data_IF_297625605076
#
_entry.id   IF_297625605076
#
_cell.length_a   1.000
_cell.length_b   1.000
_cell.length_c   1.000
_cell.angle_alpha   90.00
_cell.angle_beta   90.00
_cell.angle_gamma   90.00
#
_symmetry.space_group_name_H-M   'P 1'
#
loop_
_entity.id
_entity.type
_entity.pdbx_description
1 polymer ?
#
# COMPACT_ATOMS: atom_id res chain seq x y z
N UNK A 1 20.12 -27.20 6.60
CA UNK A 1 19.71 -26.29 5.79
C UNK A 1 20.25 -24.73 6.03
N UNK A 2 20.50 -24.54 4.79
CA UNK A 2 21.07 -22.15 5.58
C UNK A 2 19.78 -21.92 5.21
N UNK A 3 19.46 -20.69 6.04
CA UNK A 3 18.12 -20.03 6.67
C UNK A 3 18.80 -18.32 6.51
N UNK A 4 17.52 -16.98 6.34
CA UNK A 4 18.44 -15.83 6.26
C UNK A 4 17.26 -15.28 7.69
N UNK A 5 16.32 -15.50 7.32
CA UNK A 5 14.98 -15.16 8.16
C UNK A 5 14.69 -16.19 9.23
N UNK A 6 14.23 -15.57 10.52
CA UNK A 6 13.21 -16.82 11.12
C UNK A 6 12.13 -16.08 11.81
N UNK A 7 10.75 -16.67 12.37
CA UNK A 7 10.38 -16.34 13.05
C UNK A 7 9.39 -17.46 14.08
N UNK A 8 8.70 -17.38 15.24
CA UNK A 8 8.05 -17.91 15.65
C UNK A 8 6.09 -18.20 15.51
N UNK A 9 5.96 -18.76 15.59
CA UNK A 9 4.32 -18.74 15.18
C UNK A 9 3.35 -20.27 16.24
N UNK A 10 2.58 -19.44 16.90
CA UNK A 10 1.74 -20.81 17.38
C UNK A 10 0.19 -20.80 16.95
N UNK A 11 -0.51 -21.48 17.66
CA UNK A 11 -2.17 -21.61 17.47
C UNK A 11 -2.57 -20.32 18.39
N UNK A 12 -4.34 -20.08 17.70
CA UNK A 12 -4.71 -18.78 18.49
C UNK A 12 -5.03 -19.63 19.87
N UNK A 13 -5.60 -18.31 20.80
CA UNK A 13 -5.97 -18.26 22.28
C UNK A 13 -5.05 -18.86 23.54
N UNK A 14 -3.58 -18.83 22.87
CA UNK A 14 -2.26 -18.23 24.07
C UNK A 14 -1.19 -17.51 23.81
N UNK A 15 -0.70 -16.84 24.52
CA UNK A 15 0.29 -15.61 24.48
C UNK A 15 1.41 -16.72 24.82
N UNK A 16 2.55 -16.55 24.72
CA UNK A 16 3.76 -16.57 25.15
C UNK A 16 4.31 -15.72 25.82
N UNK A 17 4.51 -15.42 27.06
CA UNK A 17 5.12 -14.53 28.29
C UNK A 17 6.46 -13.54 27.25
N UNK A 18 7.42 -14.64 26.60
CA UNK A 18 8.69 -14.16 26.00
C UNK A 18 8.79 -15.49 24.63
N UNK A 19 9.42 -15.12 23.42
CA UNK A 19 10.20 -16.18 22.90
C UNK A 19 11.45 -15.44 22.21
N UNK A 20 12.77 -16.24 22.55
CA UNK A 20 13.96 -15.89 22.40
C UNK A 20 14.41 -16.71 21.43
N UNK A 21 15.64 -16.00 20.61
CA UNK A 21 16.13 -17.17 20.09
C UNK A 21 17.93 -16.50 19.87
N UNK A 22 18.40 -17.54 19.26
CA UNK A 22 19.71 -17.71 19.16
C UNK A 22 20.18 -18.23 18.18
N UNK A 23 21.18 -18.20 17.56
CA UNK A 23 21.57 -18.59 15.88
C UNK A 23 22.55 -18.41 15.76
N UNK A 24 23.30 -19.65 15.09
CA UNK A 24 24.69 -20.48 14.51
C UNK A 24 25.10 -19.69 13.24
N UNK A 25 26.35 -18.63 12.93
CA UNK A 25 26.94 -18.22 11.99
C UNK A 25 28.19 -18.69 12.22
N UNK A 26 28.95 -18.75 11.13
CA UNK A 26 30.36 -18.63 10.70
C UNK A 26 31.00 -19.80 12.41
N UNK A 27 30.34 -20.91 12.59
CA UNK A 27 30.83 -21.60 13.96
C UNK A 27 30.33 -20.69 14.97
N UNK A 28 29.73 -19.83 14.83
CA UNK A 28 29.92 -18.99 16.51
C UNK A 28 28.26 -18.62 16.83
N UNK A 29 28.12 -18.75 17.75
CA UNK A 29 26.54 -18.67 18.58
C UNK A 29 26.19 -16.94 18.59
N UNK A 30 25.32 -16.48 18.74
CA UNK A 30 24.90 -15.17 18.81
C UNK A 30 24.64 -15.11 20.13
N UNK A 31 24.17 -14.08 20.56
CA UNK A 31 23.86 -13.98 22.46
C UNK A 31 22.40 -13.97 21.88
N UNK A 32 21.39 -14.29 23.04
CA UNK A 32 20.09 -14.15 23.13
C UNK A 32 19.56 -13.00 22.60
N UNK A 33 18.21 -13.07 21.49
CA UNK A 33 17.53 -12.65 20.89
C UNK A 33 16.42 -12.39 21.24
N UNK A 34 15.54 -11.41 22.03
CA UNK A 34 13.68 -11.61 22.53
C UNK A 34 13.23 -11.37 21.04
N UNK A 35 11.99 -11.85 20.56
CA UNK A 35 11.43 -11.50 19.84
C UNK A 35 10.26 -10.89 19.99
N UNK A 36 9.64 -10.33 19.86
CA UNK A 36 8.59 -9.36 20.12
C UNK A 36 7.23 -10.24 19.22
N UNK A 37 6.17 -10.39 19.94
CA UNK A 37 5.08 -10.84 19.41
C UNK A 37 4.12 -10.43 18.34
N UNK A 38 4.03 -10.85 17.24
CA UNK A 38 2.93 -9.72 16.20
C UNK A 38 2.02 -9.20 16.25
N UNK A 39 0.96 -8.28 16.62
CA UNK A 39 -0.10 -8.14 17.03
C UNK A 39 -1.41 -7.53 16.06
N UNK A 40 -0.65 -8.48 14.53
CA UNK A 40 -1.54 -8.60 13.31
C UNK A 40 -2.43 -9.67 13.74
N UNK A 41 -3.63 -10.18 13.37
CA UNK A 41 -4.56 -10.85 13.34
C UNK A 41 -4.45 -11.92 12.06
N UNK A 42 -4.49 -13.56 12.57
CA UNK A 42 -4.42 -14.11 11.15
C UNK A 42 -4.96 -15.64 11.57
N UNK A 43 -4.31 -16.44 10.88
CA UNK A 43 -4.53 -18.13 11.27
C UNK A 43 -3.88 -18.70 12.33
N UNK A 44 -3.11 -18.33 12.23
CA UNK A 44 -1.51 -18.48 13.51
C UNK A 44 -1.61 -17.02 14.37
N UNK A 45 -1.21 -17.01 14.86
CA UNK A 45 0.05 -15.67 15.82
C UNK A 45 1.50 -16.23 15.68
N UNK A 46 2.10 -15.03 16.12
CA UNK A 46 3.76 -15.28 15.72
C UNK A 46 4.57 -13.97 15.99
N UNK A 47 5.20 -13.96 15.89
CA UNK A 47 6.50 -12.72 16.17
C UNK A 47 6.68 -12.17 15.24
N UNK A 48 7.18 -10.95 15.20
CA UNK A 48 7.72 -10.11 13.98
C UNK A 48 9.10 -10.92 13.68
N UNK A 49 8.82 -11.33 11.93
CA UNK A 49 10.00 -12.13 11.75
C UNK A 49 11.53 -11.03 11.32
N UNK A 50 12.14 -11.89 11.87
CA UNK A 50 13.84 -11.24 11.70
C UNK A 50 14.51 -11.87 10.60
N UNK A 51 15.33 -11.07 10.36
CA UNK A 51 16.27 -11.05 9.27
C UNK A 51 17.63 -11.75 10.06
N UNK A 52 18.53 -12.62 10.02
CA UNK A 52 19.69 -13.03 10.76
C UNK A 52 20.96 -13.41 9.86
N UNK A 53 20.81 -13.35 8.70
CA UNK A 53 21.77 -13.35 7.68
C UNK A 53 21.82 -15.27 7.54
N UNK A 54 23.18 -15.55 7.04
CA UNK A 54 22.73 -16.81 6.11
C UNK A 54 23.55 -17.54 7.96
N UNK A 55 22.23 -18.19 8.74
CA UNK A 55 22.33 -18.94 9.75
C UNK A 55 22.53 -20.54 8.70
N UNK A 56 22.92 -21.63 10.19
CA UNK A 56 23.09 -22.86 9.58
C UNK A 56 22.58 -23.09 11.09
N UNK A 57 22.15 -23.03 12.03
CA UNK A 57 21.77 -23.57 13.20
C UNK A 57 20.89 -22.52 14.25
N UNK A 58 20.03 -22.79 14.85
CA UNK A 58 19.00 -21.96 16.08
C UNK A 58 18.77 -22.98 17.04
N UNK A 59 18.35 -21.64 18.57
CA UNK A 59 18.08 -22.57 19.24
C UNK A 59 16.47 -21.62 19.46
N UNK A 60 15.08 -22.11 19.88
CA UNK A 60 14.54 -21.30 20.44
C UNK A 60 13.92 -21.18 21.91
N UNK A 61 14.11 -20.72 22.95
CA UNK A 61 13.57 -20.67 24.01
C UNK A 61 11.85 -19.82 24.00
N UNK A 62 10.84 -20.64 24.44
CA UNK A 62 9.72 -20.08 24.87
C UNK A 62 9.38 -20.25 26.24
N UNK A 63 8.58 -18.80 26.76
CA UNK A 63 8.30 -19.34 28.37
C UNK A 63 6.83 -18.80 28.77
N UNK A 64 5.73 -19.59 29.18
CA UNK A 64 4.54 -19.48 29.29
C UNK A 64 3.84 -20.32 28.24
N UNK A 65 2.54 -20.68 28.43
CA UNK A 65 1.82 -21.65 27.80
C UNK A 65 1.42 -21.34 26.22
N UNK A 66 2.21 -22.06 25.33
CA UNK A 66 1.67 -21.90 24.12
C UNK A 66 0.80 -23.37 23.31
N UNK A 67 0.49 -23.29 22.61
CA UNK A 67 -0.30 -24.61 21.55
C UNK A 67 0.63 -24.41 19.71
N UNK A 68 0.87 -25.43 19.95
CA UNK A 68 0.98 -26.12 18.63
C UNK A 68 2.53 -24.87 17.63
N UNK A 69 3.18 -24.76 18.86
CA UNK A 69 4.41 -23.70 18.75
C UNK A 69 5.56 -24.25 17.09
N UNK A 70 5.56 -23.08 16.67
CA UNK A 70 6.70 -23.49 15.11
C UNK A 70 7.61 -22.74 15.64
N UNK A 71 8.88 -23.20 14.60
CA UNK A 71 9.81 -22.25 14.28
C UNK A 71 9.64 -22.14 12.67
N UNK A 72 9.95 -21.14 12.10
CA UNK A 72 9.67 -20.41 11.02
C UNK A 72 10.94 -20.26 10.17
N UNK A 73 11.41 -21.08 9.44
CA UNK A 73 13.17 -20.78 8.82
C UNK A 73 12.53 -20.45 7.53
N UNK A 74 12.60 -19.73 6.71
CA UNK A 74 13.00 -18.86 5.88
C UNK A 74 14.33 -18.70 4.73
N UNK A 75 14.57 -19.01 3.93
CA UNK A 75 15.83 -19.04 2.93
C UNK A 75 14.84 -18.53 1.61
N UNK A 76 15.17 -16.88 1.45
CA UNK A 76 14.88 -16.30 0.58
C UNK A 76 15.57 -16.55 -0.54
N UNK A 77 16.61 -16.96 -0.96
CA UNK A 77 17.12 -17.25 -1.70
C UNK A 77 18.06 -16.29 -2.17
N UNK A 78 18.71 -15.98 -3.42
CA UNK A 78 19.82 -14.94 -3.39
C UNK A 78 19.50 -13.78 -3.96
N UNK A 79 20.58 -13.04 -3.41
CA UNK A 79 20.62 -11.70 -4.25
C UNK A 79 19.48 -11.50 -5.93
N UNK A 80 18.92 -10.96 -6.16
CA UNK A 80 18.17 -10.79 -7.57
C UNK A 80 19.24 -9.74 -7.83
N UNK A 81 19.74 -9.53 -9.42
CA UNK A 81 20.35 -8.29 -9.73
C UNK A 81 19.58 -7.11 -9.91
N UNK A 82 19.46 -5.70 -9.72
CA UNK A 82 18.61 -4.92 -9.70
C UNK A 82 17.88 -4.68 -11.32
N UNK A 83 16.99 -5.68 -11.43
CA UNK A 83 16.38 -5.74 -12.81
C UNK A 83 15.37 -4.87 -12.55
N UNK A 84 15.15 -3.72 -13.61
CA UNK A 84 14.13 -2.04 -13.55
C UNK A 84 13.20 -1.57 -12.70
N UNK A 85 13.77 -0.84 -12.00
CA UNK A 85 13.48 0.19 -11.50
C UNK A 85 12.41 0.66 -12.49
N UNK A 86 11.05 0.77 -12.36
CA UNK A 86 10.17 1.55 -12.79
C UNK A 86 10.28 2.68 -12.46
N UNK A 87 10.69 3.54 -13.39
CA UNK A 87 10.90 4.94 -13.97
C UNK A 87 9.13 5.11 -14.21
N UNK A 88 8.63 5.85 -13.09
CA UNK A 88 7.11 6.56 -13.85
C UNK A 88 7.77 7.47 -14.68
N UNK A 89 6.92 7.73 -15.70
CA UNK A 89 7.16 8.15 -16.49
C UNK A 89 6.92 9.93 -15.69
N UNK A 90 7.82 10.75 -15.55
CA UNK A 90 7.78 12.38 -15.82
C UNK A 90 6.50 12.97 -16.67
N UNK A 91 5.69 13.50 -16.68
CA UNK A 91 4.75 14.41 -17.36
C UNK A 91 5.29 15.47 -17.19
N UNK A 92 5.77 15.71 -18.28
CA UNK A 92 6.58 17.04 -18.36
C UNK A 92 5.43 18.09 -18.82
N UNK A 93 5.24 19.26 -17.75
CA UNK A 93 4.21 20.32 -18.28
C UNK A 93 3.10 19.78 -17.38
N UNK A 94 2.41 19.19 -16.24
CA UNK A 94 1.84 19.34 -15.66
C UNK A 94 1.42 20.01 -14.27
N UNK A 95 1.00 21.12 -14.40
CA UNK A 95 1.06 21.96 -13.06
C UNK A 95 0.71 20.92 -11.70
N UNK A 96 1.86 21.18 -10.92
CA UNK A 96 1.38 20.72 -9.55
C UNK A 96 1.42 19.01 -9.05
N UNK A 97 1.30 18.00 -10.00
CA UNK A 97 1.05 16.77 -10.21
C UNK A 97 2.26 16.35 -8.92
N UNK A 98 1.94 15.55 -8.38
CA UNK A 98 2.72 14.59 -7.08
C UNK A 98 2.90 13.02 -7.95
N UNK A 99 4.05 12.75 -8.41
CA UNK A 99 4.19 11.72 -8.85
C UNK A 99 4.44 10.24 -8.36
N UNK A 100 4.08 9.36 -8.56
CA UNK A 100 4.44 7.62 -7.68
C UNK A 100 5.71 8.19 -7.83
N UNK A 101 6.54 7.94 -6.56
CA UNK A 101 7.81 7.64 -6.35
C UNK A 101 8.61 6.61 -6.96
N UNK A 102 9.75 6.54 -7.14
CA UNK A 102 10.52 5.08 -7.96
C UNK A 102 10.28 3.96 -6.95
N UNK A 103 9.72 2.53 -7.09
CA UNK A 103 9.58 1.19 -6.53
C UNK A 103 10.05 0.46 -7.22
N UNK A 104 10.64 -0.02 -6.89
CA UNK A 104 10.99 -1.92 -6.76
C UNK A 104 9.51 -2.70 -7.04
N UNK A 105 8.98 -2.71 -7.95
CA UNK A 105 8.06 -4.25 -8.23
C UNK A 105 8.11 -5.10 -7.47
N UNK A 106 6.95 -6.04 -7.70
CA UNK A 106 6.93 -7.36 -7.17
C UNK A 106 7.66 -8.39 -7.90
N UNK A 107 8.03 -8.27 -8.98
CA UNK A 107 8.46 -8.60 -10.18
C UNK A 107 9.46 -8.42 -9.93
N UNK A 108 10.67 -7.54 -9.57
CA UNK A 108 11.47 -7.25 -9.65
C UNK A 108 12.46 -7.28 -8.16
N UNK A 109 11.45 -7.44 -7.19
CA UNK A 109 12.23 -8.04 -5.86
C UNK A 109 11.89 -9.62 -5.85
N UNK A 110 11.10 -10.25 -6.63
CA UNK A 110 10.94 -11.91 -6.71
C UNK A 110 9.86 -12.54 -5.77
N UNK A 111 8.77 -11.58 -6.02
CA UNK A 111 7.39 -11.50 -5.28
C UNK A 111 7.07 -13.22 -5.93
N UNK A 112 6.43 -13.88 -4.40
CA UNK A 112 5.69 -15.17 -5.04
C UNK A 112 4.01 -14.89 -5.51
N UNK A 113 3.24 -15.30 -6.23
CA UNK A 113 2.05 -15.07 -6.29
C UNK A 113 1.28 -15.56 -4.96
N UNK A 114 0.53 -14.68 -4.51
CA UNK A 114 -0.64 -15.05 -3.72
C UNK A 114 -1.30 -16.61 -3.44
N UNK A 115 -1.38 -16.79 -2.59
CA UNK A 115 -1.89 -18.33 -2.34
C UNK A 115 -3.34 -18.24 -1.23
N UNK A 116 -4.13 -19.49 -0.99
CA UNK A 116 -5.48 -19.67 -0.71
C UNK A 116 -6.22 -18.50 -0.18
N UNK A 117 -6.07 -17.59 -1.66
CA UNK A 117 -7.25 -16.23 -1.27
C UNK A 117 -7.68 -15.97 -2.92
N UNK A 118 -8.83 -15.56 -2.82
CA UNK A 118 -9.02 -15.10 -3.96
C UNK A 118 -8.95 -13.75 -4.54
N UNK A 119 -9.12 -13.60 -5.75
CA UNK A 119 -8.03 -12.29 -6.26
C UNK A 119 -8.36 -11.39 -5.19
N UNK A 120 -7.29 -10.49 -5.37
CA UNK A 120 -6.51 -9.04 -4.34
C UNK A 120 -7.92 -8.01 -4.57
N UNK A 121 -8.38 -8.33 -2.52
CA UNK A 121 -9.93 -7.53 -2.93
C UNK A 121 -9.35 -5.69 -3.03
N UNK A 122 -9.82 -5.09 -3.59
CA UNK A 122 -9.71 -3.65 -4.02
C UNK A 122 -10.88 -2.93 -3.15
N UNK A 123 -10.77 -2.14 -2.23
CA UNK A 123 -11.30 -1.03 -1.71
C UNK A 123 -12.07 0.00 -2.35
N UNK A 124 -13.04 0.14 -2.00
CA UNK A 124 -13.89 1.24 -3.24
C UNK A 124 -13.29 2.93 -2.60
N UNK A 125 -12.40 3.11 -2.27
CA UNK A 125 -11.91 4.08 -1.75
C UNK A 125 -10.94 4.16 -0.95
N UNK A 126 -9.67 5.24 -0.87
CA UNK A 126 -8.45 5.12 0.35
C UNK A 126 -9.50 6.33 1.55
N UNK A 127 -8.61 6.31 3.00
CA UNK A 127 -9.11 6.81 3.79
C UNK A 127 -7.52 7.41 4.81
N UNK A 128 -6.94 6.71 4.48
CA UNK A 128 -5.51 6.73 5.07
C UNK A 128 -4.72 6.38 4.76
N UNK A 129 -3.45 6.38 5.44
CA UNK A 129 -2.09 5.45 5.44
C UNK A 129 -1.67 5.06 7.28
N UNK A 130 -1.59 3.68 7.11
CA UNK A 130 -0.79 3.49 8.45
C UNK A 130 0.42 2.94 8.24
N UNK A 131 1.03 3.80 9.14
CA UNK A 131 2.49 3.45 9.50
C UNK A 131 3.23 2.45 10.37
N UNK A 132 4.00 1.75 9.74
CA UNK A 132 4.42 0.55 10.43
C UNK A 132 5.81 0.40 10.57
N UNK A 133 6.54 -0.35 11.38
CA UNK A 133 8.14 -1.25 11.19
C UNK A 133 8.01 -2.22 11.20
N UNK A 134 9.23 -3.57 10.27
CA UNK A 134 9.03 -4.41 10.32
C UNK A 134 9.52 -4.79 12.04
N UNK A 135 9.90 -4.32 12.85
CA UNK A 135 10.72 -4.97 13.76
C UNK A 135 11.94 -5.60 13.75
N UNK A 136 12.18 -5.70 12.25
CA UNK A 136 13.44 -6.86 12.10
C UNK A 136 14.48 -6.29 12.27
N UNK A 137 15.52 -6.22 11.33
CA UNK A 137 17.36 -6.43 11.50
C UNK A 137 17.38 -4.76 10.89
N UNK A 138 18.33 -4.43 11.83
CA UNK A 138 18.60 -2.57 10.90
C UNK A 138 20.13 -3.31 10.52
N UNK A 139 20.90 -4.04 10.35
CA UNK A 139 22.04 -4.47 9.78
C UNK A 139 21.52 -5.23 8.91
N UNK A 140 21.58 -4.70 7.35
CA UNK A 140 21.69 -5.04 6.35
C UNK A 140 22.15 -4.38 5.50
N UNK A 141 22.70 -5.10 4.03
CA UNK A 141 23.36 -4.02 2.86
C UNK A 141 21.91 -3.78 2.17
N UNK A 142 21.72 -2.52 1.09
CA UNK A 142 21.03 -2.15 -0.27
C UNK A 142 20.54 -3.49 -0.97
N UNK A 143 21.69 -4.49 -0.96
CA UNK A 143 21.33 -5.70 -2.14
C UNK A 143 20.73 -6.78 -1.55
N UNK A 144 20.59 -6.28 0.00
CA UNK A 144 19.85 -7.09 0.61
C UNK A 144 18.51 -7.13 0.54
N UNK A 145 17.61 -5.99 0.65
CA UNK A 145 16.72 -5.23 0.91
C UNK A 145 15.81 -6.55 0.11
N UNK A 146 15.65 -6.07 -0.93
CA UNK A 146 14.87 -7.36 -2.02
C UNK A 146 14.47 -8.59 -1.19
N UNK A 147 15.39 -9.47 -0.63
CA UNK A 147 15.59 -10.79 -0.12
C UNK A 147 15.16 -10.69 1.00
N UNK A 148 15.21 -9.61 2.17
CA UNK A 148 14.16 -9.14 3.36
C UNK A 148 12.74 -9.50 3.02
N UNK A 149 12.20 -8.74 1.99
CA UNK A 149 11.26 -8.11 1.21
C UNK A 149 10.52 -9.81 0.99
N UNK A 150 11.17 -10.69 0.25
CA UNK A 150 10.56 -12.17 -0.19
C UNK A 150 11.04 -13.24 1.21
N UNK A 151 11.31 -12.88 2.17
CA UNK A 151 11.59 -13.19 3.72
C UNK A 151 10.41 -13.35 4.16
N UNK A 152 9.85 -11.61 4.67
CA UNK A 152 8.85 -11.34 5.31
C UNK A 152 7.67 -12.21 4.52
N UNK A 153 7.60 -11.83 3.53
CA UNK A 153 6.39 -12.71 2.05
C UNK A 153 6.33 -14.01 2.89
N UNK A 154 7.34 -14.50 2.56
CA UNK A 154 7.69 -16.24 2.66
C UNK A 154 7.01 -16.28 4.36
N UNK A 155 7.24 -15.86 5.55
CA UNK A 155 7.03 -15.63 6.54
C UNK A 155 5.70 -15.75 6.99
N UNK A 156 4.85 -14.53 6.35
CA UNK A 156 3.33 -14.36 6.46
C UNK A 156 2.69 -15.37 5.63
N UNK A 157 3.17 -15.77 4.82
CA UNK A 157 2.34 -16.63 4.20
C UNK A 157 2.58 -18.24 4.42
N UNK A 158 3.96 -19.02 4.55
CA UNK A 158 3.71 -20.12 5.06
C UNK A 158 4.29 -20.06 6.98
N UNK A 159 4.30 -19.11 6.88
CA UNK A 159 4.09 -19.00 8.50
C UNK A 159 2.75 -18.58 9.86
N UNK A 160 2.22 -17.56 9.22
CA UNK A 160 0.97 -17.02 9.60
C UNK A 160 0.17 -17.13 8.83
N UNK A 161 0.39 -17.99 7.96
CA UNK A 161 -0.97 -18.66 6.91
C UNK A 161 -1.63 -17.71 6.07
N UNK A 162 -1.23 -16.56 5.87
CA UNK A 162 -2.08 -15.52 5.36
C UNK A 162 -1.61 -15.55 3.48
N UNK A 163 -2.02 -15.09 2.81
CA UNK A 163 -2.06 -15.04 1.29
C UNK A 163 -1.01 -14.42 1.01
N UNK A 164 -0.79 -13.74 1.74
CA UNK A 164 0.87 -12.80 0.79
C UNK A 164 1.30 -11.55 2.31
N UNK A 165 2.22 -11.24 1.56
CA UNK A 165 2.14 -10.07 2.15
C UNK A 165 1.47 -9.15 2.86
N UNK A 166 1.64 -8.79 4.36
CA UNK A 166 0.47 -7.96 4.85
C UNK A 166 0.50 -6.31 4.43
N UNK A 167 1.50 -5.73 4.51
CA UNK A 167 2.46 -4.55 3.80
C UNK A 167 1.65 -4.24 2.48
N UNK A 168 0.94 -3.36 1.86
CA UNK A 168 1.04 -2.57 0.59
C UNK A 168 2.30 -1.75 0.07
N UNK A 169 3.54 -1.38 0.82
CA UNK A 169 4.37 -0.78 0.49
C UNK A 169 5.16 -1.18 1.67
N UNK A 170 6.63 -0.94 1.64
CA UNK A 170 7.81 -1.47 2.29
C UNK A 170 8.89 -0.23 2.12
N UNK A 171 9.69 0.57 3.09
CA UNK A 171 10.64 1.51 2.65
C UNK A 171 11.68 1.09 3.41
N UNK A 172 12.95 0.59 2.63
CA UNK A 172 14.19 0.27 3.45
C UNK A 172 14.83 1.46 3.82
N UNK A 173 16.21 1.09 4.76
CA UNK A 173 16.90 2.34 5.47
C UNK A 173 17.65 3.37 4.31
N UNK A 174 17.50 2.44 2.92
CA UNK A 174 18.67 3.68 1.77
C UNK A 174 17.37 4.17 1.27
N UNK A 175 15.92 4.33 1.39
CA UNK A 175 14.84 4.92 0.64
C UNK A 175 14.35 4.27 -0.68
N UNK A 176 14.48 2.69 -1.08
CA UNK A 176 13.86 2.41 -1.73
C UNK A 176 12.83 1.72 -1.15
N UNK A 177 11.45 1.91 -2.17
CA UNK A 177 9.98 1.89 -2.02
C UNK A 177 10.07 0.35 -2.67
N UNK A 178 9.21 -0.60 -2.48
CA UNK A 178 9.04 -1.77 -2.48
C UNK A 178 7.43 -1.93 -2.35
N UNK A 179 7.02 -2.64 -3.69
CA UNK A 179 5.36 -2.69 -4.15
C UNK A 179 5.11 -4.30 -3.01
N UNK A 180 4.51 -4.18 -2.07
CA UNK A 180 4.03 -5.17 -0.98
C UNK A 180 3.08 -6.57 -1.94
N UNK A 181 2.03 -5.79 -1.51
CA UNK A 181 0.67 -6.79 -1.73
C UNK A 181 0.18 -6.76 -2.73
N UNK A 182 0.33 -8.14 -3.73
CA UNK A 182 -0.55 -7.91 -4.80
C UNK A 182 -2.06 -7.55 -4.98
N UNK A 183 -1.67 -7.07 -6.21
CA UNK A 183 -3.04 -5.94 -6.93
C UNK A 183 -3.19 -4.42 -7.62
N UNK A 184 -1.31 -4.40 -7.67
CA UNK A 184 -0.83 -3.23 -8.20
C UNK A 184 -0.74 -2.12 -7.26
N UNK A 185 -0.19 -0.93 -8.15
CA UNK A 185 -0.06 0.25 -6.56
C UNK A 185 -0.66 1.45 -6.47
N UNK A 186 -1.58 1.52 -7.79
CA UNK A 186 -2.36 2.49 -8.28
C UNK A 186 -3.67 2.16 -7.27
N UNK A 187 -4.61 1.14 -6.83
CA UNK A 187 -5.47 0.38 -6.35
C UNK A 187 -5.65 0.70 -4.86
N UNK A 188 -6.73 0.97 -3.73
CA UNK A 188 -6.27 0.80 -2.64
C UNK A 188 -6.95 -1.19 -2.44
N UNK A 189 -5.93 -1.30 -2.59
CA UNK A 189 -5.32 -2.85 -1.96
C UNK A 189 -5.61 -3.00 -0.47
N UNK A 190 -6.75 -3.96 -0.36
CA UNK A 190 -7.25 -4.14 1.00
C UNK A 190 -5.66 -5.11 1.50
N UNK A 191 -5.23 -4.50 2.37
CA UNK A 191 -3.81 -5.36 3.35
C UNK A 191 -3.88 -6.18 4.61
N UNK A 192 -3.41 -6.13 5.12
CA UNK A 192 -3.50 -7.61 6.37
C UNK A 192 -2.10 -6.86 7.39
N UNK A 193 -2.29 -5.60 8.17
CA UNK A 193 -1.56 -5.23 8.81
C UNK A 193 -1.60 -4.15 9.97
N UNK A 194 -2.77 -4.18 10.01
CA UNK A 194 -3.87 -3.48 10.83
C UNK A 194 -4.47 -4.27 12.41
N UNK A 195 -4.57 -5.46 11.85
CA UNK A 195 -5.45 -6.34 12.82
C UNK A 195 -7.00 -6.23 12.85
N UNK A 196 -7.40 -5.03 11.83
CA UNK A 196 -9.22 -5.11 11.62
C UNK A 196 -9.42 -4.94 10.56
N UNK A 197 -10.66 -4.86 9.93
CA UNK A 197 -10.91 -5.56 8.97
C UNK A 197 -11.13 -4.10 7.93
N UNK A 198 -11.70 -2.95 8.48
CA UNK A 198 -12.11 -1.65 8.02
C UNK A 198 -10.61 -0.76 8.05
N UNK A 199 -10.30 -1.02 8.76
CA UNK A 199 -8.75 -0.09 8.83
C UNK A 199 -7.69 -0.87 7.19
N UNK A 200 -7.43 -1.70 7.38
CA UNK A 200 -7.03 -2.56 6.65
C UNK A 200 -7.91 -2.40 4.61
N UNK A 201 -8.56 -2.35 4.62
CA UNK A 201 -9.52 -1.92 4.13
C UNK A 201 -9.44 -0.74 3.25
N UNK A 202 -9.43 -0.03 4.38
CA UNK A 202 -9.52 1.69 3.84
C UNK A 202 -8.29 2.65 3.72
N UNK A 203 -7.27 1.56 4.78
CA UNK A 203 -6.26 2.94 4.80
C UNK A 203 -4.97 1.68 4.27
N UNK A 204 -4.00 2.50 3.59
CA UNK A 204 -2.85 2.13 3.12
C UNK A 204 -1.49 1.56 3.91
N UNK A 205 -1.16 0.25 4.17
CA UNK A 205 -0.37 -0.38 4.89
C UNK A 205 1.21 -0.10 4.79
N UNK A 206 2.07 1.16 5.06
CA UNK A 206 3.09 1.30 4.77
C UNK A 206 4.45 1.13 5.85
N UNK A 207 5.05 0.03 6.01
CA UNK A 207 6.29 -0.78 6.72
C UNK A 207 7.65 -0.02 6.31
N UNK A 208 8.21 0.42 7.90
CA UNK A 208 9.61 0.66 7.24
C UNK A 208 10.91 -0.23 7.90
N UNK A 209 11.65 -1.01 7.10
CA UNK A 209 12.23 -2.07 7.27
C UNK A 209 13.15 -2.05 8.33
N UNK A 210 12.96 -2.71 9.66
CA UNK A 210 13.96 -2.32 10.61
C UNK A 210 13.46 -2.01 11.82
N UNK A 211 13.93 -2.17 13.09
CA UNK A 211 13.47 -2.01 14.31
C UNK A 211 13.70 -0.88 14.76
N UNK A 212 12.95 0.51 14.71
CA UNK A 212 12.54 1.49 14.97
C UNK A 212 12.52 1.93 16.59
N UNK A 213 12.14 0.78 17.43
CA UNK A 213 12.23 1.10 18.62
C UNK A 213 14.27 1.24 19.20
N UNK A 214 14.61 0.95 18.13
CA UNK A 214 16.50 1.03 18.58
C UNK A 214 16.98 1.97 17.48
N UNK A 215 16.26 2.24 16.61
CA UNK A 215 17.13 3.21 15.90
C UNK A 215 16.28 4.89 14.87
N UNK A 216 16.71 5.69 15.37
CA UNK A 216 16.23 6.41 14.26
C UNK A 216 15.63 6.26 13.01
N UNK A 217 14.35 6.57 11.68
CA UNK A 217 14.40 6.05 10.79
C UNK A 217 15.25 7.30 10.12
N UNK A 218 16.70 6.57 9.29
CA UNK A 218 17.53 7.47 8.31
C UNK A 218 16.58 8.50 7.78
N UNK A 219 17.69 9.70 6.50
CA UNK A 219 17.21 10.75 6.20
C UNK A 219 16.50 10.06 4.97
N UNK A 220 17.09 9.14 4.21
CA UNK A 220 16.63 8.43 2.93
C UNK A 220 15.17 8.16 2.86
N UNK A 221 14.89 7.33 4.50
CA UNK A 221 13.92 6.63 4.64
C UNK A 221 12.86 7.76 4.91
N UNK A 222 13.26 8.20 5.61
CA UNK A 222 12.10 9.78 6.08
C UNK A 222 11.71 10.24 4.48
N UNK A 223 12.52 10.82 3.60
CA UNK A 223 12.50 11.61 2.75
C UNK A 223 11.64 10.70 1.42
N UNK A 224 11.85 9.25 1.09
CA UNK A 224 11.31 7.80 0.78
C UNK A 224 9.25 7.87 1.30
N UNK A 225 9.36 8.37 2.43
CA UNK A 225 7.99 7.95 3.31
C UNK A 225 7.59 9.27 3.08
N UNK A 226 8.09 10.41 2.94
CA UNK A 226 7.08 11.66 2.56
C UNK A 226 6.61 11.62 0.91
N UNK A 227 7.77 11.45 0.60
CA UNK A 227 7.27 11.43 -1.15
C UNK A 227 6.35 10.38 -1.52
N UNK A 228 6.20 9.13 -1.00
CA UNK A 228 5.35 7.77 -1.23
C UNK A 228 3.40 8.20 -0.76
N UNK A 229 4.01 8.81 1.10
CA UNK A 229 2.73 9.09 1.08
C UNK A 229 1.80 10.44 0.51
N UNK A 230 2.42 11.43 -0.12
CA UNK A 230 2.80 12.19 -0.34
C UNK A 230 2.07 12.22 -1.92
N UNK A 231 2.49 10.91 -2.39
CA UNK A 231 1.78 10.73 -3.93
C UNK A 231 0.26 10.02 -3.35
N UNK A 232 -0.22 9.13 -2.42
CA UNK A 232 -0.77 8.45 -2.17
C UNK A 232 -1.92 8.81 -1.41
N UNK A 233 -1.83 10.18 -0.52
CA UNK A 233 -2.58 11.36 -0.18
C UNK A 233 -3.69 12.14 -1.15
N UNK A 234 -2.65 12.49 -2.02
CA UNK A 234 -2.60 14.16 -3.05
C UNK A 234 -3.34 13.00 -4.05
N UNK A 235 -3.00 12.28 -4.83
CA UNK A 235 -3.86 11.28 -5.98
C UNK A 235 -5.11 11.02 -5.32
N UNK A 236 -5.14 10.78 -4.26
CA UNK A 236 -6.49 10.40 -3.85
C UNK A 236 -7.84 11.32 -3.35
N UNK A 237 -7.11 12.91 -3.46
CA UNK A 237 -7.06 14.48 -2.98
C UNK A 237 -7.52 14.42 -1.63
N UNK A 238 -6.55 13.81 -0.71
CA UNK A 238 -7.10 13.57 0.62
C UNK A 238 -5.86 14.65 1.51
N UNK A 239 -6.05 15.72 2.28
CA UNK A 239 -5.00 15.74 3.12
C UNK A 239 -4.31 15.16 4.28
N UNK A 240 -2.87 16.02 4.14
CA UNK A 240 -1.92 14.91 5.10
C UNK A 240 -2.28 15.30 6.89
N UNK A 241 -3.15 15.95 7.06
CA UNK A 241 -3.34 16.30 8.26
C UNK A 241 -4.33 16.30 9.24
N UNK A 242 -5.58 16.07 8.20
CA UNK A 242 -7.26 15.45 8.77
C UNK A 242 -7.35 14.52 9.41
N UNK A 243 -8.28 14.06 10.14
CA UNK A 243 -8.64 12.69 10.08
C UNK A 243 -10.04 12.50 9.36
N UNK A 244 -9.91 10.75 10.11
CA UNK A 244 -11.55 9.81 9.22
C UNK A 244 -11.57 8.96 10.30
N UNK A 245 -12.69 8.66 9.88
CA UNK A 245 -13.52 7.87 10.91
C UNK A 245 -13.85 6.82 10.35
N UNK A 246 -13.79 5.33 10.86
CA UNK A 246 -14.28 4.36 10.39
C UNK A 246 -15.12 3.24 11.49
N UNK A 247 -15.83 2.61 11.37
CA UNK A 247 -16.73 1.71 12.39
C UNK A 247 -17.10 3.08 14.36
N UNK A 248 -16.96 3.82 13.90
CA UNK A 248 -17.33 4.95 15.20
C UNK A 248 -16.19 5.34 15.57
N UNK A 249 -15.27 4.83 14.81
CA UNK A 249 -13.84 5.15 15.77
C UNK A 249 -13.03 6.21 14.93
N UNK A 250 -12.16 7.34 15.62
CA UNK A 250 -11.86 8.23 14.49
C UNK A 250 -9.87 7.79 14.60
N UNK A 251 -9.21 8.26 13.44
CA UNK A 251 -7.93 8.07 13.15
C UNK A 251 -7.23 9.60 12.59
N UNK A 252 -6.25 9.39 12.61
CA UNK A 252 -5.42 10.65 12.01
C UNK A 252 -5.09 10.05 10.56
N UNK A 253 -5.14 10.99 9.22
CA UNK A 253 -5.03 10.58 8.09
C UNK A 253 -3.68 10.00 8.28
N UNK A 254 -2.50 9.93 8.71
CA UNK A 254 -1.37 9.58 8.54
C UNK A 254 -1.34 8.90 10.28
N UNK A 255 -1.85 7.93 10.71
CA UNK A 255 -1.63 6.97 11.80
C UNK A 255 -0.68 6.28 11.46
N UNK A 256 0.08 6.23 13.15
CA UNK A 256 0.98 5.19 13.35
C UNK A 256 -0.03 3.28 13.70
N UNK A 257 0.88 2.41 13.57
CA UNK A 257 0.00 1.17 14.23
C UNK A 257 -0.71 1.18 15.54
N UNK A 258 -0.15 1.74 16.25
CA UNK A 258 -0.34 2.05 17.96
C UNK A 258 -1.40 2.93 17.88
N UNK A 259 -1.72 3.55 17.01
CA UNK A 259 -3.06 4.45 17.16
C UNK A 259 -4.11 3.54 16.86
N UNK A 260 -4.31 2.70 16.07
CA UNK A 260 -5.27 2.21 15.56
C UNK A 260 -5.82 1.33 17.28
N UNK A 261 -4.82 0.81 17.98
CA UNK A 261 -5.22 0.20 18.81
C UNK A 261 -5.81 0.93 19.95
N UNK A 262 -5.14 2.39 20.24
CA UNK A 262 -5.82 3.21 20.43
C UNK A 262 -6.48 3.73 20.63
N UNK A 263 -7.29 3.70 19.50
CA UNK A 263 -8.49 4.43 19.10
C UNK A 263 -9.50 3.28 18.93
N UNK A 264 -9.54 2.25 19.60
CA UNK A 264 -10.39 0.92 20.17
C UNK A 264 -10.55 0.00 18.94
N UNK A 265 -10.11 0.29 17.91
CA UNK A 265 -10.06 -0.94 16.31
C UNK A 265 -10.02 -2.30 17.17
N UNK A 266 -8.77 -2.54 18.22
CA UNK A 266 -8.59 -3.53 18.61
C UNK A 266 -8.43 -3.53 19.96
N UNK A 267 -8.82 -3.59 20.71
CA UNK A 267 -8.41 -3.19 21.92
C UNK A 267 -7.91 -4.71 22.63
N UNK A 268 -7.46 -5.63 22.57
CA UNK A 268 -6.90 -7.20 22.93
C UNK A 268 -5.76 -6.79 22.34
N UNK A 269 -4.88 -6.36 21.31
CA UNK A 269 -3.55 -5.94 20.99
C UNK A 269 -2.98 -4.81 21.11
N UNK A 270 -2.27 -4.82 22.40
CA UNK A 270 -1.31 -3.50 22.46
C UNK A 270 -0.18 -3.67 21.24
N UNK A 271 0.33 -2.83 20.69
CA UNK A 271 1.45 -2.74 19.79
C UNK A 271 2.53 -1.28 20.30
N UNK A 272 3.78 -1.71 19.73
CA UNK A 272 4.61 -0.29 20.00
C UNK A 272 5.02 -0.20 18.59
N UNK A 273 4.53 -1.05 17.79
CA UNK A 273 4.29 -0.64 15.70
C UNK A 273 3.97 1.02 15.79
N UNK A 274 4.53 1.78 15.30
CA UNK A 274 5.84 1.92 14.13
C UNK A 274 7.37 1.91 15.11
N UNK A 275 7.28 1.91 16.18
CA UNK A 275 8.35 2.17 16.99
C UNK A 275 8.58 3.34 17.73
N UNK A 276 9.20 3.37 18.66
CA UNK A 276 9.27 4.75 19.77
C UNK A 276 9.86 5.68 18.49
N UNK A 277 10.88 6.09 17.99
CA UNK A 277 11.61 6.32 17.26
C UNK A 277 10.28 7.45 16.13
N UNK A 278 9.88 6.06 15.21
CA UNK A 278 8.98 6.57 14.47
C UNK A 278 7.15 6.99 14.94
N UNK A 279 7.44 6.75 16.30
CA UNK A 279 6.01 6.61 16.03
C UNK A 279 6.55 8.59 16.91
N UNK A 280 7.16 9.21 17.37
CA UNK A 280 7.78 10.71 17.68
C UNK A 280 7.49 11.34 16.68
N UNK A 281 8.28 10.56 15.44
CA UNK A 281 8.13 11.19 13.84
C UNK A 281 6.94 11.76 13.45
N UNK A 282 5.64 11.18 13.92
CA UNK A 282 4.77 10.87 13.29
C UNK A 282 4.07 12.94 13.09
N UNK A 283 4.10 13.46 13.90
CA UNK A 283 3.56 15.13 13.99
C UNK A 283 4.57 15.51 12.71
N UNK A 284 5.72 15.15 12.57
CA UNK A 284 6.64 16.04 11.62
C UNK A 284 6.69 15.34 10.17
N UNK A 285 6.18 13.74 10.11
CA UNK A 285 5.67 13.14 8.70
C UNK A 285 4.63 13.72 8.56
N UNK A 286 3.68 13.76 9.47
CA UNK A 286 2.47 15.02 8.90
C UNK A 286 2.55 16.24 8.21
N UNK A 287 3.32 17.19 9.11
CA UNK A 287 3.81 18.63 8.65
C UNK A 287 4.46 18.61 6.95
N UNK A 288 5.26 17.40 7.34
CA UNK A 288 6.62 17.40 5.84
C UNK A 288 5.38 17.26 4.80
N UNK A 289 4.74 15.98 4.61
CA UNK A 289 3.96 15.37 4.16
C UNK A 289 2.54 16.90 2.98
N UNK A 290 2.05 17.70 4.27
CA UNK A 290 1.47 18.37 4.16
C UNK A 290 2.30 19.45 2.74
N UNK A 291 3.04 19.98 3.09
CA UNK A 291 4.40 20.77 2.72
C UNK A 291 4.61 20.40 1.21
N UNK A 292 4.86 18.73 0.55
CA UNK A 292 5.20 18.11 -0.22
C UNK A 292 3.96 18.15 -0.67
N UNK A 293 2.83 18.23 -0.54
CA UNK A 293 1.64 17.74 -1.45
C UNK A 293 0.33 19.38 -1.31
N UNK A 294 1.03 20.43 -0.91
CA UNK A 294 0.76 21.67 -0.56
C UNK A 294 0.03 22.14 -1.74
N UNK A 295 1.29 22.17 -3.12
CA UNK A 295 0.85 22.80 -4.56
C UNK A 295 -0.04 21.84 -5.43
N UNK A 296 -0.19 20.71 -5.26
CA UNK A 296 -1.33 19.67 -5.80
C UNK A 296 -2.66 20.38 -6.52
N UNK A 297 -2.13 20.62 -7.55
CA UNK A 297 -3.57 21.37 -8.21
C UNK A 297 -3.47 20.67 -9.43
N UNK A 298 -4.54 19.94 -9.83
CA UNK A 298 -4.63 19.32 -11.11
C UNK A 298 -6.02 19.88 -11.90
N UNK A 299 -5.99 19.34 -13.29
CA UNK A 299 -7.44 19.96 -13.44
C UNK A 299 -8.33 19.04 -12.94
N UNK A 300 -8.35 17.21 -13.02
CA UNK A 300 -9.21 16.51 -12.41
C UNK A 300 -9.16 17.18 -11.25
N UNK A 301 -8.69 17.54 -10.43
CA UNK A 301 -8.78 17.74 -8.98
C UNK A 301 -9.96 18.69 -8.95
N UNK A 302 -9.56 19.77 -9.63
CA UNK A 302 -10.46 21.27 -9.66
C UNK A 302 -11.62 20.89 -10.10
N UNK A 303 -11.70 20.48 -11.03
CA UNK A 303 -12.89 19.66 -11.94
C UNK A 303 -14.30 18.93 -10.95
N UNK A 304 -13.66 17.74 -10.31
CA UNK A 304 -13.98 16.85 -8.99
C UNK A 304 -14.86 17.86 -7.92
N UNK A 305 -13.66 18.85 -7.45
CA UNK A 305 -14.29 19.57 -6.48
C UNK A 305 -15.29 20.50 -7.04
N UNK A 306 -15.33 20.86 -8.05
CA UNK A 306 -16.55 21.52 -8.51
C UNK A 306 -17.87 20.61 -8.34
N UNK A 307 -17.58 19.58 -9.41
CA UNK A 307 -19.01 18.69 -9.14
C UNK A 307 -19.34 18.11 -8.08
N UNK A 308 -18.76 18.08 -7.15
CA UNK A 308 -19.29 17.46 -5.66
C UNK A 308 -18.96 15.98 -5.56
N UNK A 309 -18.40 15.94 -4.44
CA UNK A 309 -18.64 14.07 -4.24
C UNK A 309 -20.08 13.36 -4.62
N UNK A 310 -21.13 13.96 -4.24
CA UNK A 310 -22.55 13.55 -4.46
C UNK A 310 -22.48 13.20 -5.99
N UNK A 311 -21.91 13.69 -7.25
CA UNK A 311 -22.00 13.00 -8.52
C UNK A 311 -20.96 12.25 -8.60
N UNK A 312 -19.49 12.58 -8.43
CA UNK A 312 -18.55 12.10 -9.17
C UNK A 312 -18.43 10.55 -8.24
N UNK A 313 -18.91 10.52 -6.86
CA UNK A 313 -18.53 9.45 -5.71
C UNK A 313 -16.90 9.43 -5.29
N UNK A 314 -16.65 8.75 -4.35
CA UNK A 314 -15.04 8.44 -3.80
C UNK A 314 -14.51 8.45 -5.40
N UNK A 315 -12.95 9.08 -4.86
CA UNK A 315 -11.78 8.15 -5.94
C UNK A 315 -11.44 6.86 -5.44
N UNK A 316 -11.71 6.00 -6.34
CA UNK A 316 -11.23 4.48 -6.15
C UNK A 316 -9.91 4.40 -6.83
N UNK A 317 -9.23 4.56 -7.91
CA UNK A 317 -8.44 4.85 -8.19
C UNK A 317 -7.93 6.49 -8.76
N UNK A 318 -6.69 6.60 -7.52
CA UNK A 318 -6.22 7.87 -7.34
C UNK A 318 -5.72 8.50 -8.98
N UNK A 319 -5.75 10.08 -8.91
CA UNK A 319 -5.22 10.24 -10.51
C UNK A 319 -3.92 9.85 -10.81
N UNK A 320 -3.62 9.35 -11.94
CA UNK A 320 -2.51 8.77 -12.33
C UNK A 320 -2.31 9.20 -13.99
N UNK A 321 -0.93 9.53 -14.52
CA UNK A 321 -0.75 10.01 -15.77
C UNK A 321 -1.14 8.56 -17.09
N UNK A 322 -1.55 8.75 -18.00
CA UNK A 322 -1.74 7.81 -19.10
C UNK A 322 -1.11 7.95 -20.27
N UNK A 323 -1.27 7.70 -21.62
CA UNK A 323 -0.90 8.15 -22.79
C UNK A 323 -1.48 9.77 -23.29
N UNK A 324 -0.55 10.97 -22.79
CA UNK A 324 -0.61 12.16 -23.10
C UNK A 324 -2.19 12.70 -22.26
N UNK A 325 -2.01 12.45 -21.08
CA UNK A 325 -2.66 12.89 -19.71
C UNK A 325 -2.74 12.44 -18.87
N UNK A 326 -4.32 12.50 -18.39
CA UNK A 326 -4.61 11.90 -16.36
C UNK A 326 -5.64 11.67 -16.55
N UNK A 327 -5.94 10.50 -15.67
CA UNK A 327 -7.28 10.16 -15.22
C UNK A 327 -8.09 9.67 -14.01
N UNK A 328 -8.40 9.66 -13.37
CA UNK A 328 -8.85 9.02 -12.03
C UNK A 328 -10.40 8.52 -12.60
N UNK A 329 -10.33 7.45 -11.38
CA UNK A 329 -11.40 6.56 -11.79
C UNK A 329 -11.99 7.36 -10.02
N UNK A 330 -13.45 7.23 -10.44
CA UNK A 330 -14.45 7.55 -9.06
C UNK A 330 -15.29 6.44 -8.97
N UNK A 331 -16.07 6.59 -7.83
CA UNK A 331 -17.20 5.84 -7.51
C UNK A 331 -18.18 5.66 -8.98
N UNK A 332 -18.58 6.56 -8.99
CA UNK A 332 -19.37 7.20 -10.18
C UNK A 332 -19.30 7.14 -11.54
N UNK A 333 -18.01 7.39 -11.91
CA UNK A 333 -17.60 7.45 -13.58
C UNK A 333 -16.36 7.16 -13.65
N UNK A 334 -15.66 8.09 -14.51
CA UNK A 334 -13.87 8.36 -14.69
C UNK A 334 -13.58 10.00 -15.41
N UNK A 335 -13.16 10.59 -14.16
CA UNK A 335 -12.72 11.77 -15.11
C UNK A 335 -11.28 12.09 -15.74
N UNK A 336 -11.38 11.96 -17.22
CA UNK A 336 -9.81 12.29 -18.42
C UNK A 336 -9.56 13.98 -18.05
N UNK A 337 -8.26 14.18 -18.49
CA UNK A 337 -7.88 15.39 -18.84
C UNK A 337 -6.60 15.43 -19.77
N UNK A 338 -6.34 16.27 -20.29
CA UNK A 338 -5.37 16.68 -21.33
C UNK A 338 -4.94 18.60 -21.49
N UNK A 339 -5.65 19.02 -21.98
CA UNK A 339 -6.17 20.06 -21.97
C UNK A 339 -7.00 21.02 -20.93
N UNK A 340 -8.05 19.96 -20.52
CA UNK A 340 -9.08 20.39 -20.06
C UNK A 340 -9.70 19.11 -19.16
N UNK A 341 -10.70 18.94 -18.12
CA UNK A 341 -10.99 17.58 -17.43
C UNK A 341 -12.64 17.35 -18.08
N UNK A 342 -12.70 16.17 -18.46
CA UNK A 342 -14.25 15.98 -18.82
C UNK A 342 -14.65 14.35 -17.85
N UNK A 343 -15.79 14.76 -17.62
CA UNK A 343 -16.30 13.33 -16.77
C UNK A 343 -16.57 12.51 -17.93
N UNK A 344 -16.29 11.13 -17.76
CA UNK A 344 -17.47 9.91 -18.67
C UNK A 344 -18.40 8.98 -17.44
N UNK A 345 -19.03 8.87 -18.05
CA UNK A 345 -20.14 8.00 -16.64
C UNK A 345 -20.96 7.09 -17.13
N UNK A 346 -21.78 6.03 -16.35
CA UNK A 346 -22.81 5.73 -17.00
C UNK A 346 -22.91 4.60 -17.94
N UNK A 347 -23.91 4.59 -19.18
CA UNK A 347 -24.03 3.93 -20.24
C UNK A 347 -22.46 4.53 -21.31
N UNK A 348 -22.40 5.70 -21.40
CA UNK A 348 -21.10 6.48 -22.13
C UNK A 348 -19.76 5.86 -21.73
N UNK A 349 -19.46 6.06 -20.55
CA UNK A 349 -18.32 4.84 -19.89
C UNK A 349 -18.08 3.77 -20.30
N UNK A 350 -19.17 3.00 -20.25
CA UNK A 350 -19.43 1.26 -20.25
C UNK A 350 -19.26 1.24 -22.09
N UNK A 351 -19.45 1.97 -23.16
CA UNK A 351 -19.45 1.76 -24.61
C UNK A 351 -17.94 2.70 -24.61
N UNK A 352 -17.50 3.82 -24.05
CA UNK A 352 -16.16 3.62 -24.10
C UNK A 352 -15.17 3.17 -23.72
N UNK A 353 -15.52 2.09 -22.71
CA UNK A 353 -14.35 1.08 -22.20
C UNK A 353 -14.14 0.21 -23.85
N UNK A 354 -15.70 -0.25 -24.21
CA UNK A 354 -15.42 -1.05 -25.23
C UNK A 354 -14.28 -0.84 -26.18
N UNK A 355 -14.07 0.84 -26.66
CA UNK A 355 -13.32 1.37 -27.75
C UNK A 355 -12.05 1.35 -26.99
N UNK A 356 -11.42 0.70 -25.85
CA UNK A 356 -10.21 1.14 -25.52
C UNK A 356 -9.68 2.66 -24.13
N UNK A 357 -10.83 2.89 -24.18
CA UNK A 357 -10.86 4.70 -23.72
C UNK A 357 -9.83 5.53 -24.25
N UNK A 358 -8.90 6.22 -23.29
CA UNK A 358 -8.16 7.19 -23.68
C UNK A 358 -7.39 6.66 -24.91
N UNK A 359 -6.95 5.71 -24.84
CA UNK A 359 -5.70 5.03 -25.43
C UNK A 359 -6.26 4.31 -26.36
N UNK A 360 -7.64 4.21 -26.98
CA UNK A 360 -8.38 3.34 -27.93
C UNK A 360 -8.49 3.72 -29.14
N UNK A 361 -9.62 4.25 -29.87
CA UNK A 361 -10.14 4.13 -31.09
C UNK A 361 -10.91 6.02 -31.10
N UNK A 362 -11.39 5.89 -29.80
CA UNK A 362 -11.89 7.44 -29.87
C UNK A 362 -10.97 8.78 -29.14
N UNK A 363 -9.80 7.81 -28.65
CA UNK A 363 -9.02 9.10 -27.68
C UNK A 363 -9.39 10.12 -26.76
N UNK A 364 -8.94 10.67 -26.00
CA UNK A 364 -9.83 11.87 -25.09
C UNK A 364 -11.22 12.33 -25.01
N UNK A 365 -11.81 12.35 -24.22
CA UNK A 365 -13.34 13.04 -24.21
C UNK A 365 -12.70 14.75 -24.72
N UNK A 366 -13.89 15.46 -25.64
CA UNK A 366 -13.45 16.53 -25.45
C UNK A 366 -15.12 17.26 -25.36
N UNK A 367 -15.77 16.70 -24.64
CA UNK A 367 -16.84 17.43 -23.60
C UNK A 367 -17.00 16.79 -22.84
N UNK A 368 -18.16 17.15 -21.71
CA UNK A 368 -18.85 16.93 -21.30
C UNK A 368 -20.11 16.21 -21.64
N UNK A 369 -20.58 15.14 -21.26
CA UNK A 369 -22.13 14.38 -21.97
C UNK A 369 -23.09 15.59 -21.93
N UNK A 370 -24.14 15.46 -22.74
CA UNK A 370 -24.85 16.78 -23.34
C UNK A 370 -26.35 16.39 -23.55
N UNK A 371 -26.71 16.76 -22.86
CA UNK A 371 -28.48 15.74 -23.07
C UNK A 371 -29.01 16.59 -24.79
N UNK A 372 -29.51 15.38 -25.37
CA UNK A 372 -30.69 15.88 -26.39
C UNK A 372 -32.07 15.20 -26.20
N UNK A 373 -32.49 15.59 -27.59
CA UNK A 373 -34.29 15.36 -27.35
C UNK A 373 -34.42 14.02 -27.33
N UNK A 374 -33.51 12.96 -27.66
CA UNK A 374 -33.29 11.82 -27.49
C UNK A 374 -32.70 10.90 -26.75
N UNK A 375 -32.01 11.72 -25.94
CA UNK A 375 -30.39 10.96 -25.04
C UNK A 375 -29.97 11.75 -24.96
N UNK A 376 -28.48 11.54 -25.16
CA UNK A 376 -27.11 12.48 -25.22
C UNK A 376 -26.33 12.22 -25.66
N UNK A 377 -25.13 12.92 -25.90
CA UNK A 377 -24.39 12.76 -26.74
C UNK A 377 -22.78 13.28 -25.74
N UNK A 378 -21.70 12.66 -26.42
CA UNK A 378 -20.49 13.26 -25.96
C UNK A 378 -19.59 12.74 -27.01
N UNK A 379 -18.41 14.11 -27.15
CA UNK A 379 -17.09 13.97 -27.95
C UNK A 379 -16.01 13.77 -27.64
N UNK A 380 -15.56 13.40 -28.66
CA UNK A 380 -13.83 12.32 -28.14
C UNK A 380 -13.00 12.90 -29.58
N UNK A 381 -11.71 12.94 -29.19
CA UNK A 381 -10.72 13.02 -30.32
C UNK A 381 -11.19 12.54 -31.76
N UNK A 382 -11.96 11.44 -31.34
CA UNK A 382 -11.64 10.83 -33.20
C UNK A 382 -13.12 10.05 -32.99
N UNK A 383 -14.30 11.05 -32.48
CA UNK A 383 -15.57 10.49 -33.01
C UNK A 383 -16.61 10.84 -32.02
N UNK A 384 -17.86 10.51 -31.76
CA UNK A 384 -18.75 10.48 -30.97
C UNK A 384 -19.68 9.40 -30.57
N UNK A 385 -19.97 9.89 -28.92
CA UNK A 385 -20.62 8.62 -28.78
C UNK A 385 -22.35 9.13 -28.38
N UNK A 386 -23.68 8.45 -29.09
CA UNK A 386 -24.38 8.75 -28.60
C UNK A 386 -24.98 7.88 -28.31
N UNK A 387 -25.96 8.04 -27.20
CA UNK A 387 -27.05 7.44 -25.86
C UNK A 387 -28.38 7.97 -26.69
N UNK A 388 -28.86 6.91 -26.85
CA UNK A 388 -30.80 6.84 -27.13
C UNK A 388 -31.23 6.31 -26.16
N UNK A 389 -32.04 7.22 -25.25
CA UNK A 389 -32.54 7.01 -24.16
C UNK A 389 -34.30 6.12 -24.66
N UNK A 390 -34.42 6.04 -25.94
CA UNK A 390 -35.52 4.88 -25.60
C UNK A 390 -34.99 3.72 -25.85
N UNK A 391 -33.69 3.35 -26.63
CA UNK A 391 -33.46 1.85 -26.66
C UNK A 391 -32.50 1.61 -25.48
N UNK A 392 -31.79 2.65 -24.78
CA UNK A 392 -30.90 2.12 -23.78
C UNK A 392 -29.39 1.81 -25.01
N UNK A 393 -29.47 2.08 -26.03
CA UNK A 393 -27.90 1.74 -26.50
C UNK A 393 -27.02 3.03 -26.79
N UNK A 394 -25.96 3.05 -26.81
CA UNK A 394 -24.75 3.86 -27.27
C UNK A 394 -24.24 3.09 -28.69
N UNK A 395 -24.25 4.60 -29.70
CA UNK A 395 -23.53 4.28 -30.74
C UNK A 395 -22.45 5.25 -31.35
N UNK A 396 -21.94 5.09 -31.91
CA UNK A 396 -20.45 5.49 -32.27
C UNK A 396 -20.76 6.01 -33.63
N UNK A 397 -20.87 7.35 -33.89
CA UNK A 397 -19.93 7.85 -35.57
C UNK A 397 -18.83 8.41 -35.81
#
# INVERSE_FOLDING_TARGET
PKFGLVGVTWALGAQPSRVQIKYLRHHDWSHWRTLRAEDMSGPRLGTDPVWIGKATGITVRISGAVREARVVLVDPGKDLSPSSRLTTARADGAPAYTPLPDYVSRGAWGARAPTNCDQPRLADHLEGVIFHHTAGSNRYARSTSARIVRGIQAYHMSGRGWCDIGYNFLVDKYGQVFEGRAGGVLPQVRGAHAGNFAVNTHATGISMMGNLDRVRPTDAMKAAAVRLIGWRLATNYLNATGSYSLEGHSLPRIAGHRQVHKAGFNPSTATACPGRYAYSWLPSLRSRVATYISNYSTLIRSRAEEMGVSVTGRVRIGEYPTSGGFKTVFGNGTMYSRSAAYWVSGAMLAAYSTYGEESGALGFPISDETATDTGSVQEFEHGVLTYDASTGLVTRS
#
